data_IF_574802635973
#
_entry.id   IF_574802635973
#
_cell.length_a   1.000
_cell.length_b   1.000
_cell.length_c   1.000
_cell.angle_alpha   90.00
_cell.angle_beta   90.00
_cell.angle_gamma   90.00
#
_symmetry.space_group_name_H-M   'P 1'
#
loop_
_entity.id
_entity.type
_entity.pdbx_description
1 polymer ?
#
# COMPACT_ATOMS: atom_id res chain seq x y z
N UNK A 1 16.73 -16.89 -13.27
CA UNK A 1 16.49 -15.68 -12.12
C UNK A 1 16.50 -16.87 -10.64
N UNK A 2 17.18 -16.71 -9.67
CA UNK A 2 17.16 -17.05 -8.36
C UNK A 2 15.89 -16.82 -7.93
N UNK A 3 14.40 -17.77 -7.60
CA UNK A 3 13.66 -17.58 -7.46
C UNK A 3 14.01 -17.81 -5.67
N UNK A 4 14.02 -16.75 -4.77
CA UNK A 4 13.66 -16.73 -3.39
C UNK A 4 13.11 -17.12 -2.94
N UNK A 5 12.64 -18.57 -2.62
CA UNK A 5 11.83 -19.44 -1.87
C UNK A 5 11.53 -19.37 -0.74
N UNK A 6 12.41 -18.87 0.57
CA UNK A 6 12.43 -18.71 1.77
C UNK A 6 13.60 -17.67 2.39
N UNK A 7 12.99 -16.87 2.68
CA UNK A 7 13.90 -15.35 3.40
C UNK A 7 13.19 -15.81 4.66
N UNK A 8 12.64 -16.25 5.90
CA UNK A 8 12.42 -16.48 6.75
C UNK A 8 13.43 -16.14 7.88
N UNK A 9 13.68 -14.62 8.48
CA UNK A 9 14.26 -14.92 9.38
C UNK A 9 13.89 -13.81 10.59
N UNK A 10 13.54 -14.53 11.78
CA UNK A 10 12.91 -13.54 13.11
C UNK A 10 13.23 -12.25 12.80
N UNK A 11 14.61 -11.63 12.70
CA UNK A 11 15.47 -10.56 13.14
C UNK A 11 15.34 -9.95 11.47
N UNK A 12 15.18 -10.22 10.53
CA UNK A 12 15.33 -9.29 9.12
C UNK A 12 13.97 -7.85 9.67
N UNK A 13 14.41 -6.84 9.52
CA UNK A 13 13.70 -5.49 9.74
C UNK A 13 13.68 -4.95 8.24
N UNK A 14 14.63 -4.86 6.97
CA UNK A 14 14.52 -3.99 6.11
C UNK A 14 15.41 -5.41 4.94
N UNK A 15 14.19 -5.34 3.75
CA UNK A 15 14.87 -6.60 2.64
C UNK A 15 15.35 -5.20 1.71
N UNK A 16 16.12 -5.06 0.77
CA UNK A 16 16.65 -4.31 -0.48
C UNK A 16 16.72 -5.83 -1.83
N UNK A 17 15.43 -5.85 -3.01
CA UNK A 17 15.53 -6.76 -3.62
C UNK A 17 16.95 -5.95 -4.72
N UNK A 18 17.44 -6.86 -5.32
CA UNK A 18 18.49 -6.62 -6.44
C UNK A 18 17.75 -6.66 -7.46
N UNK A 19 18.18 -5.77 -8.63
CA UNK A 19 17.78 -5.56 -10.30
C UNK A 19 17.77 -6.61 -10.71
N UNK A 20 16.70 -6.62 -11.71
CA UNK A 20 16.73 -7.63 -12.97
C UNK A 20 15.65 -8.86 -11.96
N UNK A 21 15.32 -8.86 -10.70
CA UNK A 21 14.16 -9.58 -10.25
C UNK A 21 12.97 -9.24 -10.90
N UNK A 22 12.33 -10.54 -11.03
CA UNK A 22 11.42 -10.36 -11.87
C UNK A 22 9.86 -11.01 -11.41
N UNK A 23 10.35 -12.01 -9.89
CA UNK A 23 9.10 -12.44 -9.39
C UNK A 23 9.49 -12.53 -7.92
N UNK A 24 8.21 -13.02 -6.62
CA UNK A 24 8.71 -12.99 -5.28
C UNK A 24 7.71 -14.65 -5.74
N UNK A 25 8.75 -15.34 -5.40
CA UNK A 25 7.96 -16.72 -4.88
C UNK A 25 6.48 -16.83 -3.62
N UNK A 26 5.84 -17.71 -3.85
CA UNK A 26 5.19 -18.30 -2.63
C UNK A 26 5.56 -18.62 -1.73
N UNK A 27 5.24 -18.06 -0.36
CA UNK A 27 5.45 -18.15 0.86
C UNK A 27 6.83 -17.39 1.26
N UNK A 28 7.46 -16.50 0.17
CA UNK A 28 8.64 -15.77 0.51
C UNK A 28 9.00 -15.26 1.53
N UNK A 29 8.26 -14.37 1.70
CA UNK A 29 8.18 -13.67 3.42
C UNK A 29 7.52 -14.31 4.26
N UNK A 30 7.23 -15.17 3.84
CA UNK A 30 5.95 -16.10 5.08
C UNK A 30 6.73 -15.51 7.10
N UNK A 31 6.01 -15.68 7.39
CA UNK A 31 6.06 -15.15 9.14
C UNK A 31 7.63 -14.54 9.67
N UNK A 32 7.39 -13.61 8.24
CA UNK A 32 9.10 -12.15 8.46
C UNK A 32 7.92 -11.36 9.49
N UNK A 33 7.54 -11.35 10.75
CA UNK A 33 7.16 -10.69 11.54
C UNK A 33 8.06 -9.23 12.07
N UNK A 34 9.17 -8.88 11.70
CA UNK A 34 9.71 -7.89 11.79
C UNK A 34 9.91 -6.66 10.59
N UNK A 35 9.99 -7.48 9.26
CA UNK A 35 9.98 -7.18 7.99
C UNK A 35 9.04 -5.87 8.38
N UNK A 36 10.14 -4.67 8.70
CA UNK A 36 9.12 -3.01 8.65
C UNK A 36 9.40 -2.30 6.86
N UNK A 37 10.25 -3.08 6.32
CA UNK A 37 10.77 -1.77 5.23
C UNK A 37 11.09 -2.88 4.02
N UNK A 38 10.30 -3.16 2.59
CA UNK A 38 10.84 -3.82 1.43
C UNK A 38 11.17 -2.86 0.32
N UNK A 39 12.15 -2.92 0.11
CA UNK A 39 12.73 -2.19 -1.52
C UNK A 39 12.30 -3.07 -2.52
N UNK A 40 11.79 -2.61 -4.04
CA UNK A 40 11.14 -3.86 -4.86
C UNK A 40 12.10 -2.74 -6.10
N UNK A 41 13.01 -3.66 -7.02
CA UNK A 41 13.56 -3.01 -8.16
C UNK A 41 12.04 -2.41 -9.32
N UNK A 42 12.29 -2.13 -10.05
CA UNK A 42 11.68 -1.79 -11.68
C UNK A 42 11.01 -2.64 -12.14
N UNK A 43 11.84 -4.04 -11.83
CA UNK A 43 11.56 -4.98 -13.04
C UNK A 43 10.72 -6.22 -12.63
N UNK A 44 10.53 -6.11 -11.27
CA UNK A 44 9.76 -7.02 -10.27
C UNK A 44 8.26 -6.91 -11.24
N UNK A 45 7.78 -7.87 -11.29
CA UNK A 45 6.32 -8.24 -12.86
C UNK A 45 5.35 -9.05 -11.65
N UNK A 46 5.45 -9.97 -10.47
CA UNK A 46 4.88 -11.04 -10.37
C UNK A 46 5.30 -11.08 -8.94
N UNK A 47 3.85 -11.39 -8.49
CA UNK A 47 3.94 -12.15 -6.70
C UNK A 47 2.84 -12.97 -6.47
N UNK A 48 3.60 -14.18 -6.51
CA UNK A 48 2.43 -15.43 -6.02
C UNK A 48 1.77 -15.13 -4.74
N UNK A 49 0.96 -15.75 -4.37
CA UNK A 49 -0.39 -16.08 -3.53
C UNK A 49 0.62 -15.96 -1.90
N UNK A 50 -0.08 -15.39 -1.06
CA UNK A 50 0.77 -15.83 0.67
C UNK A 50 2.21 -15.57 0.65
N UNK A 51 2.50 -14.85 -0.27
CA UNK A 51 4.27 -14.22 -0.06
C UNK A 51 4.28 -13.43 1.02
N UNK A 52 3.46 -12.52 1.51
CA UNK A 52 3.38 -11.43 2.37
C UNK A 52 3.11 -11.97 3.60
N UNK A 53 2.05 -13.01 3.81
CA UNK A 53 1.89 -13.63 4.89
C UNK A 53 2.56 -13.92 6.16
N UNK A 54 1.72 -12.95 7.47
CA UNK A 54 1.99 -12.72 8.73
C UNK A 54 3.29 -12.01 8.92
N UNK A 55 3.24 -10.69 7.78
CA UNK A 55 4.37 -9.43 7.92
C UNK A 55 3.76 -8.89 8.35
N UNK A 56 3.34 -8.87 9.55
CA UNK A 56 2.44 -7.58 10.37
C UNK A 56 3.29 -6.71 10.83
N UNK A 57 4.13 -6.15 10.47
CA UNK A 57 5.36 -4.93 10.29
C UNK A 57 5.36 -4.67 9.26
N UNK A 58 5.67 -5.01 8.39
CA UNK A 58 5.36 -4.23 7.09
C UNK A 58 4.64 -2.88 6.79
N UNK A 59 5.50 -1.56 6.64
CA UNK A 59 4.47 -0.42 6.91
C UNK A 59 5.10 0.43 5.72
N UNK A 60 6.23 0.03 5.26
CA UNK A 60 7.00 1.03 4.08
C UNK A 60 7.33 -0.32 2.94
N UNK A 61 6.91 -0.24 1.21
CA UNK A 61 7.03 -0.62 0.19
C UNK A 61 7.78 0.74 -0.14
N UNK A 62 9.41 0.40 -0.98
CA UNK A 62 10.02 1.26 -1.77
C UNK A 62 9.73 0.67 -3.22
N UNK A 63 9.15 1.32 -3.97
CA UNK A 63 9.03 0.82 -5.37
C UNK A 63 10.11 1.72 -6.55
N UNK A 64 11.46 1.10 -6.92
CA UNK A 64 12.09 1.79 -7.79
C UNK A 64 11.45 1.63 -8.82
N UNK A 65 11.34 3.61 -9.34
CA UNK A 65 10.44 3.23 -10.48
C UNK A 65 9.66 4.42 -10.75
N UNK A 66 8.67 4.66 -11.79
CA UNK A 66 7.80 5.39 -11.49
C UNK A 66 6.31 5.15 -11.60
N UNK A 67 5.43 5.85 -10.74
CA UNK A 67 3.96 5.17 -10.32
C UNK A 67 3.06 5.04 -11.74
N UNK A 68 3.91 5.25 -13.07
CA UNK A 68 2.99 4.94 -14.01
C UNK A 68 3.67 3.61 -15.04
N UNK A 69 4.37 3.01 -13.88
CA UNK A 69 5.15 1.49 -14.36
C UNK A 69 3.94 0.51 -13.80
N UNK A 70 3.94 -0.50 -15.25
CA UNK A 70 2.80 -2.07 -14.88
C UNK A 70 3.85 -1.76 -13.64
N UNK A 71 3.13 -2.44 -12.21
CA UNK A 71 3.56 -3.20 -11.56
C UNK A 71 2.97 -4.33 -10.54
N UNK A 72 3.76 -4.80 -10.28
CA UNK A 72 2.91 -6.15 -8.69
C UNK A 72 2.65 -5.43 -7.61
N UNK A 73 2.26 -4.17 -7.55
CA UNK A 73 1.96 -3.50 -6.69
C UNK A 73 1.00 -4.04 -5.90
N UNK A 74 -0.19 -3.85 -6.90
CA UNK A 74 -1.65 -4.33 -6.55
C UNK A 74 -1.43 -5.90 -5.69
N UNK A 75 -0.70 -6.75 -6.21
CA UNK A 75 -0.42 -8.33 -5.47
C UNK A 75 -0.05 -8.36 -4.66
N UNK A 76 0.54 -7.42 -4.17
CA UNK A 76 1.27 -7.54 -2.38
C UNK A 76 0.57 -6.47 -2.20
N UNK A 77 0.04 -5.38 -2.37
CA UNK A 77 -1.12 -4.88 -1.44
C UNK A 77 -2.56 -5.44 -0.74
N UNK A 78 -2.76 -6.81 -1.77
CA UNK A 78 -3.91 -7.60 -1.46
C UNK A 78 -3.38 -8.24 -0.37
N UNK A 79 -2.47 -8.65 -0.03
CA UNK A 79 -1.62 -9.62 0.87
C UNK A 79 -1.49 -8.87 1.84
N UNK A 80 -1.35 -7.84 2.40
CA UNK A 80 -1.01 -6.68 3.58
C UNK A 80 -2.29 -6.11 3.86
N UNK A 81 -2.96 -6.36 4.74
CA UNK A 81 -4.46 -5.82 5.27
C UNK A 81 -3.98 -4.35 6.27
N UNK A 82 -2.92 -4.55 6.92
CA UNK A 82 -2.31 -3.57 7.87
C UNK A 82 -2.34 -1.99 6.74
N UNK A 83 -1.70 -0.96 8.04
CA UNK A 83 -1.36 0.43 7.26
C UNK A 83 -0.18 0.64 6.61
N UNK A 84 0.07 0.50 5.55
CA UNK A 84 1.33 0.67 4.52
C UNK A 84 1.09 1.67 3.71
N UNK A 85 2.63 2.38 3.63
CA UNK A 85 3.09 3.44 2.57
C UNK A 85 3.58 2.97 1.29
N UNK A 86 3.60 3.32 1.01
CA UNK A 86 4.21 2.88 -0.59
C UNK A 86 4.75 4.26 -1.18
N UNK A 87 6.49 4.08 -1.36
CA UNK A 87 7.41 5.18 -1.45
C UNK A 87 7.44 5.06 -3.18
N UNK A 88 7.25 5.82 -4.16
CA UNK A 88 7.99 5.78 -5.71
C UNK A 88 9.28 6.62 -5.32
N UNK A 89 10.32 6.03 -6.03
CA UNK A 89 11.61 6.58 -5.93
C UNK A 89 12.66 6.34 -7.41
N UNK A 90 13.23 7.17 -7.77
CA UNK A 90 14.22 7.28 -9.14
C UNK A 90 15.19 6.61 -8.83
N UNK A 91 16.05 6.43 -9.44
CA UNK A 91 17.43 5.46 -9.32
C UNK A 91 18.91 6.56 -8.43
N UNK A 92 18.20 7.75 -8.61
CA UNK A 92 19.45 8.34 -7.54
C UNK A 92 18.40 8.30 -5.69
N UNK A 93 17.81 7.67 -5.31
CA UNK A 93 16.84 7.33 -4.53
C UNK A 93 16.07 8.37 -3.75
N UNK A 94 15.87 9.54 -5.09
CA UNK A 94 14.98 10.92 -4.62
C UNK A 94 13.61 10.56 -5.00
N UNK A 95 12.22 10.34 -3.81
CA UNK A 95 11.05 10.02 -3.69
C UNK A 95 10.55 11.14 -4.80
N UNK A 96 9.49 10.56 -5.69
CA UNK A 96 8.76 11.30 -6.85
C UNK A 96 7.44 11.17 -6.00
N UNK A 97 6.91 10.47 -5.67
CA UNK A 97 5.66 10.15 -4.95
C UNK A 97 5.21 9.18 -4.24
N UNK A 98 4.45 9.35 -2.95
CA UNK A 98 4.17 8.49 -2.17
C UNK A 98 2.67 8.38 -1.95
N UNK A 99 2.31 7.00 -1.73
CA UNK A 99 1.01 6.82 -1.03
C UNK A 99 0.57 6.30 0.39
N UNK A 100 -0.39 6.37 1.19
CA UNK A 100 -0.31 6.19 2.45
C UNK A 100 -2.08 4.88 2.08
N UNK A 101 -2.00 3.53 2.67
CA UNK A 101 -2.88 2.76 2.55
C UNK A 101 -3.69 2.36 3.83
N UNK A 102 -4.14 3.03 4.27
CA UNK A 102 -4.99 2.58 5.62
C UNK A 102 -5.03 1.31 5.66
N UNK A 103 -5.29 0.88 7.22
CA UNK A 103 -5.92 -0.43 7.67
C UNK A 103 -6.85 -1.10 7.03
N UNK A 104 -7.51 -2.04 7.14
CA UNK A 104 -8.83 -2.61 6.46
C UNK A 104 -8.59 -4.02 7.17
N UNK A 105 -10.22 -3.85 7.92
CA UNK A 105 -10.60 -5.56 8.35
C UNK A 105 -11.60 -6.26 7.51
N UNK A 106 -11.32 -7.63 7.89
CA UNK A 106 -12.59 -8.57 7.03
C UNK A 106 -13.39 -9.37 8.23
N UNK A 107 -14.41 -9.17 7.61
CA UNK A 107 -15.66 -9.90 8.86
C UNK A 107 -16.23 -11.09 8.11
N UNK A 108 -16.47 -12.22 8.72
CA UNK A 108 -17.16 -13.12 7.39
C UNK A 108 -18.78 -12.67 8.53
N UNK A 109 -19.80 -12.66 8.12
CA UNK A 109 -21.21 -12.82 9.10
C UNK A 109 -22.03 -14.01 8.31
N UNK A 110 -22.53 -15.42 9.21
CA UNK A 110 -22.95 -16.36 8.53
C UNK A 110 -24.31 -15.75 8.32
N UNK A 111 -25.05 -15.90 7.41
CA UNK A 111 -26.12 -15.65 6.88
C UNK A 111 -27.33 -17.01 6.84
N UNK A 112 -27.98 -16.90 7.75
CA UNK A 112 -28.97 -18.27 7.78
C UNK A 112 -28.47 -20.16 8.02
N UNK A 113 -29.42 -20.86 7.80
CA UNK A 113 -29.04 -22.25 8.10
C UNK A 113 -28.07 -22.98 7.22
N UNK A 114 -27.75 -22.26 6.01
CA UNK A 114 -27.17 -22.90 4.76
C UNK A 114 -25.71 -22.69 4.95
N UNK A 115 -24.77 -21.81 5.93
CA UNK A 115 -23.85 -21.51 6.31
C UNK A 115 -23.29 -20.96 5.06
N UNK A 116 -23.96 -19.98 4.83
CA UNK A 116 -23.49 -18.72 3.80
C UNK A 116 -22.97 -17.86 4.53
N UNK A 117 -21.42 -17.08 3.77
CA UNK A 117 -21.22 -16.33 4.10
C UNK A 117 -20.75 -15.29 3.99
N UNK A 118 -21.20 -14.14 4.64
CA UNK A 118 -21.26 -12.66 3.81
C UNK A 118 -19.70 -11.90 4.06
N UNK A 119 -18.48 -11.65 3.22
CA UNK A 119 -17.60 -11.10 3.17
C UNK A 119 -17.75 -9.39 3.87
N UNK A 120 -18.05 -8.69 4.93
CA UNK A 120 -17.84 -7.51 4.61
C UNK A 120 -16.14 -7.13 4.81
N UNK A 121 -16.21 -6.11 4.26
CA UNK A 121 -14.62 -5.19 4.50
C UNK A 121 -15.07 -3.72 5.01
N UNK A 122 -14.33 -3.30 6.47
CA UNK A 122 -14.10 -2.19 7.05
C UNK A 122 -13.14 -1.37 6.98
N UNK A 123 -13.52 -0.41 6.52
CA UNK A 123 -12.21 0.35 6.65
C UNK A 123 -12.16 0.65 4.77
N UNK A 124 -11.76 1.83 4.57
CA UNK A 124 -11.35 2.90 3.47
C UNK A 124 -9.82 2.07 3.10
N UNK A 125 -9.10 1.19 3.70
CA UNK A 125 -8.03 1.08 2.99
C UNK A 125 -8.08 -0.29 1.98
N UNK A 126 -9.12 -1.12 1.79
CA UNK A 126 -9.42 -2.22 1.15
C UNK A 126 -9.55 -1.02 -0.34
N UNK A 127 -10.16 -0.32 -0.42
CA UNK A 127 -11.20 0.01 -1.90
C UNK A 127 -9.77 1.30 -2.24
N UNK A 128 -8.49 1.52 -1.27
CA UNK A 128 -7.89 2.31 -1.83
C UNK A 128 -6.81 1.50 -2.51
N UNK A 129 -6.21 0.04 -2.14
CA UNK A 129 -5.67 -0.98 -2.60
C UNK A 129 -6.50 -0.74 -4.16
N UNK A 130 -7.67 -1.21 -4.61
CA UNK A 130 -7.88 -1.15 -5.74
C UNK A 130 -8.05 -0.29 -6.88
N UNK A 131 -7.64 0.96 -6.20
CA UNK A 131 -7.21 2.62 -7.34
C UNK A 131 -6.19 1.48 -8.44
N UNK A 132 -6.44 0.58 -9.48
CA UNK A 132 -5.55 0.37 -10.33
C UNK A 132 -5.93 0.07 -11.37
N UNK A 133 -5.30 0.48 -12.53
CA UNK A 133 -6.16 -0.12 -14.01
C UNK A 133 -4.78 -1.04 -14.91
N UNK A 134 -5.24 -1.59 -15.05
CA UNK A 134 -3.77 -2.44 -15.72
C UNK A 134 -2.67 -2.50 -15.51
N UNK A 135 -2.86 -3.26 -13.90
CA UNK A 135 -1.40 -2.83 -13.30
C UNK A 135 -0.88 -1.43 -12.87
N UNK A 136 -1.31 -0.56 -13.25
CA UNK A 136 -0.97 0.51 -13.25
C UNK A 136 -1.92 1.48 -12.03
N UNK A 137 -0.93 1.98 -10.85
CA UNK A 137 -1.65 2.75 -9.98
C UNK A 137 -2.60 4.32 -10.58
N UNK A 138 -3.69 4.62 -10.25
CA UNK A 138 -4.25 5.44 -10.41
C UNK A 138 -4.76 6.49 -9.92
N UNK A 139 -4.13 7.45 -9.66
CA UNK A 139 -4.04 8.84 -8.36
C UNK A 139 -5.21 9.87 -8.48
N UNK A 140 -5.99 9.72 -9.53
CA UNK A 140 -7.63 10.02 -9.20
C UNK A 140 -8.51 9.21 -8.53
N UNK A 141 -8.40 8.02 -8.73
CA UNK A 141 -9.11 7.09 -7.54
C UNK A 141 -9.01 7.17 -6.63
N UNK A 142 -7.29 7.01 -6.63
CA UNK A 142 -7.02 6.94 -4.50
C UNK A 142 -7.46 8.37 -4.58
N UNK A 143 -7.36 9.60 -5.07
CA UNK A 143 -7.49 10.81 -4.36
C UNK A 143 -9.33 10.73 -3.70
N UNK A 144 -9.83 10.19 -4.91
CA UNK A 144 -11.13 10.55 -4.94
C UNK A 144 -11.97 9.75 -2.77
N UNK A 145 -11.17 8.93 -2.65
CA UNK A 145 -11.33 7.86 -1.53
C UNK A 145 -11.01 8.74 -0.42
N UNK A 146 -10.78 10.23 -0.25
CA UNK A 146 -10.01 10.83 0.78
C UNK A 146 -11.20 11.75 1.61
N UNK A 147 -12.54 11.41 0.73
CA UNK A 147 -13.62 12.50 1.52
C UNK A 147 -14.58 10.98 2.03
N UNK A 148 -14.48 10.11 1.67
CA UNK A 148 -15.07 9.27 2.51
C UNK A 148 -14.27 8.47 3.70
N UNK A 149 -12.81 8.25 3.52
CA UNK A 149 -12.06 8.26 4.90
C UNK A 149 -11.92 8.91 5.50
N UNK A 150 -12.56 10.83 5.32
CA UNK A 150 -12.94 11.73 6.63
C UNK A 150 -13.46 10.89 7.74
N UNK A 151 -14.59 9.71 7.00
CA UNK A 151 -15.95 9.79 8.14
C UNK A 151 -15.14 8.34 9.14
N UNK A 152 -14.37 7.60 8.57
CA UNK A 152 -13.96 6.08 8.93
C UNK A 152 -12.88 5.84 9.46
N UNK A 153 -11.64 6.85 9.01
CA UNK A 153 -9.99 6.43 9.40
C UNK A 153 -9.64 7.40 10.64
N UNK A 154 -8.41 7.21 10.38
CA UNK A 154 -8.00 7.86 12.09
C UNK A 154 -7.61 9.37 11.19
N UNK A 155 -7.44 10.18 12.15
CA UNK A 155 -6.77 12.07 11.95
C UNK A 155 -5.35 11.42 11.65
N UNK A 156 -4.62 11.04 12.24
CA UNK A 156 -3.36 10.54 11.71
C UNK A 156 -3.28 10.60 10.42
N UNK A 157 -3.48 9.13 9.95
CA UNK A 157 -3.37 8.79 8.86
C UNK A 157 -4.12 9.38 7.49
N UNK A 158 -5.18 10.16 7.87
CA UNK A 158 -5.60 11.18 7.20
C UNK A 158 -5.04 12.51 6.71
N UNK A 159 -4.32 12.67 7.90
CA UNK A 159 -2.71 14.27 7.64
C UNK A 159 -1.85 13.37 6.69
N UNK A 160 -1.51 12.03 7.61
CA UNK A 160 -0.14 11.48 6.21
C UNK A 160 -0.86 11.51 5.10
N UNK A 161 -1.86 11.07 4.28
CA UNK A 161 -2.31 10.66 2.63
C UNK A 161 -2.37 12.22 2.28
N UNK A 162 -2.69 13.46 3.21
CA UNK A 162 -3.04 14.83 2.47
C UNK A 162 -1.47 15.22 2.77
N UNK A 163 -0.86 14.84 3.69
CA UNK A 163 0.48 15.64 3.74
C UNK A 163 1.65 15.21 2.44
N UNK A 164 1.43 13.96 1.96
CA UNK A 164 2.47 13.53 1.23
C UNK A 164 1.78 13.69 -0.20
N UNK A 165 0.41 13.64 -0.25
CA UNK A 165 0.08 13.98 -1.40
C UNK A 165 0.02 15.37 -2.05
N UNK A 166 -0.09 16.81 -0.84
CA UNK A 166 0.54 17.21 -1.37
C UNK A 166 2.12 17.81 -1.22
N UNK A 167 2.81 17.08 -0.40
CA UNK A 167 4.49 17.30 -1.05
C UNK A 167 5.27 16.96 -2.25
N UNK A 168 4.63 15.28 -2.88
CA UNK A 168 5.28 15.11 -4.07
C UNK A 168 4.17 15.80 -5.05
N UNK A 169 3.04 16.04 -4.74
CA UNK A 169 1.79 16.73 -5.71
C UNK A 169 2.12 16.09 -7.21
N UNK A 170 1.76 14.68 -6.91
CA UNK A 170 2.53 13.74 -8.41
C UNK A 170 0.62 13.80 -9.00
N UNK A 171 0.58 13.56 -10.57
CA UNK A 171 -0.10 14.24 -10.76
C UNK A 171 -1.78 14.42 -10.26
N UNK A 172 -1.72 15.39 -9.30
CA UNK A 172 -2.53 16.12 -8.67
C UNK A 172 -3.34 16.95 -8.90
N UNK A 173 -4.87 16.58 -9.07
CA UNK A 173 -5.48 17.69 -9.20
C UNK A 173 -5.73 18.77 -8.33
N UNK A 174 -6.39 20.06 -8.92
CA UNK A 174 -6.71 21.16 -8.08
C UNK A 174 -7.63 21.19 -7.34
N UNK A 175 -8.66 20.07 -7.42
CA UNK A 175 -10.07 20.00 -6.25
C UNK A 175 -9.19 18.71 -5.33
N UNK A 176 -8.39 17.87 -6.19
CA UNK A 176 -7.85 16.86 -4.40
C UNK A 176 -6.89 17.93 -3.98
N UNK A 177 -6.42 18.97 -3.99
CA UNK A 177 -5.05 19.95 -3.71
C UNK A 177 -6.01 20.55 -2.33
N UNK A 178 -7.03 21.32 -3.44
CA UNK A 178 -8.02 22.11 -2.31
C UNK A 178 -8.60 21.50 -1.01
N UNK A 179 -8.85 20.23 -1.44
CA UNK A 179 -9.78 19.22 -0.96
C UNK A 179 -8.49 18.92 0.63
N UNK A 180 -7.36 18.33 0.17
CA UNK A 180 -6.27 17.75 1.23
C UNK A 180 -5.79 19.34 1.66
N UNK A 181 -5.62 20.16 1.64
CA UNK A 181 -5.45 21.65 2.50
C UNK A 181 -6.26 21.94 3.28
N UNK A 182 -7.81 22.26 3.11
CA UNK A 182 -8.97 22.72 3.95
C UNK A 182 -8.94 21.48 4.89
N UNK A 183 -8.06 20.07 4.52
CA UNK A 183 -8.22 19.10 6.05
C UNK A 183 -7.34 19.63 6.87
N UNK A 184 -5.87 19.32 6.17
CA UNK A 184 -4.87 19.98 7.00
C UNK A 184 -4.94 21.17 8.08
N UNK A 185 -5.48 22.28 7.13
CA UNK A 185 -5.74 24.17 8.18
C UNK A 185 -6.52 23.46 9.14
N UNK A 186 -7.60 22.65 8.89
CA UNK A 186 -9.13 22.77 9.54
C UNK A 186 -8.79 21.58 11.29
N UNK A 187 -7.22 20.67 10.65
CA UNK A 187 -6.92 19.90 12.11
C UNK A 187 -5.37 20.60 12.61
N UNK A 188 -4.86 21.95 12.09
CA UNK A 188 -3.48 22.61 12.27
C UNK A 188 -3.61 22.50 14.20
N UNK A 189 -4.88 22.16 14.80
CA UNK A 189 -4.46 22.49 16.35
C UNK A 189 -3.76 21.52 17.25
N UNK A 190 -3.37 20.52 16.04
CA UNK A 190 -2.70 19.38 17.16
C UNK A 190 -0.88 19.05 16.52
N UNK A 191 -0.44 20.18 15.50
CA UNK A 191 0.74 19.68 15.10
C UNK A 191 1.36 20.95 15.99
#
# INVERSE_FOLDING_TARGET
CPDITELCDDYIERVILPDGMQKIGRLCFYNCSRLSVLELPSDICDVDGDAFMNCTKLYMLVMRGSPKDKSCLKQILSQISTLVRVRWAVSDGNAIAQACFFEYDQTYDEIGPAHIFKLNMNGEGFRARQAFMDRVFVWKQYDEIFSEAIAQESEDDLLDMAFYRLIYAYELSKEAMQQFLEYIVNHKKRL
#
